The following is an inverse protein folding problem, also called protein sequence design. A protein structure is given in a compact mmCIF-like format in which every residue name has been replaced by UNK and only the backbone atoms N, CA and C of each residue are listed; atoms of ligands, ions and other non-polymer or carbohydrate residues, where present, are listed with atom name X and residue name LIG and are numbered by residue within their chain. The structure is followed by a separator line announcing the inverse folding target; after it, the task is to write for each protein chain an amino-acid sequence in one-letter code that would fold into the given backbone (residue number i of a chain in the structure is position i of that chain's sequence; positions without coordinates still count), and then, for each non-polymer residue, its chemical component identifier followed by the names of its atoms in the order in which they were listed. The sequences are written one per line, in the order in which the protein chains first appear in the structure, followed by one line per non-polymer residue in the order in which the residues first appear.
data_IF_566726074468
#
_entry.id   IF_566726074468
#
_cell.length_a   1.000
_cell.length_b   1.000
_cell.length_c   1.000
_cell.angle_alpha   90.00
_cell.angle_beta   90.00
_cell.angle_gamma   90.00
#
_symmetry.space_group_name_H-M   'P 1'
#
loop_
_entity.id
_entity.type
_entity.pdbx_description
1 polymer ?
#
# COMPACT_ATOMS: atom_id res chain seq x y z
N UNK A 1 -4.40 -28.66 -11.66
CA UNK A 1 -2.67 -27.80 -11.77
C UNK A 1 -3.03 -27.66 -9.86
N UNK A 2 -1.42 -28.13 -10.21
CA UNK A 2 -0.21 -27.87 -8.48
C UNK A 2 -0.59 -26.50 -8.38
N UNK A 3 -1.07 -25.99 -6.96
CA UNK A 3 -1.04 -24.67 -6.43
C UNK A 3 0.67 -24.56 -6.41
N UNK A 4 0.80 -23.56 -6.83
CA UNK A 4 2.52 -22.90 -6.20
C UNK A 4 2.40 -23.21 -4.59
N UNK A 5 3.59 -22.72 -3.37
CA UNK A 5 3.83 -22.74 -2.59
C UNK A 5 3.85 -21.21 -2.44
N UNK A 6 3.88 -20.38 -3.03
CA UNK A 6 3.48 -18.60 -3.29
C UNK A 6 2.16 -18.62 -3.02
N UNK A 7 1.43 -18.95 -4.54
CA UNK A 7 0.11 -18.53 -4.18
C UNK A 7 -0.63 -19.55 -2.78
N UNK A 8 -0.11 -20.62 -2.49
CA UNK A 8 -1.00 -20.90 -1.54
C UNK A 8 -0.84 -20.06 0.13
N UNK A 9 0.56 -19.56 0.30
CA UNK A 9 0.81 -18.44 1.44
C UNK A 9 0.24 -17.23 1.13
N UNK A 10 -0.12 -17.20 -0.42
CA UNK A 10 -0.69 -15.58 -0.43
C UNK A 10 -1.98 -15.39 -0.46
N UNK A 11 -2.57 -16.73 -0.58
CA UNK A 11 -3.96 -17.07 -0.38
C UNK A 11 -4.39 -16.86 1.33
N UNK A 12 -3.05 -17.97 2.30
CA UNK A 12 -3.79 -17.39 3.55
C UNK A 12 -3.36 -16.29 3.97
N UNK A 13 -2.75 -15.47 3.58
CA UNK A 13 -2.23 -13.91 4.08
C UNK A 13 -3.13 -13.33 3.90
N UNK A 14 -3.96 -13.16 2.63
CA UNK A 14 -5.35 -12.44 2.50
C UNK A 14 -6.32 -13.04 3.50
N UNK A 15 -6.77 -14.25 3.50
CA UNK A 15 -7.54 -14.97 4.09
C UNK A 15 -7.92 -15.02 5.44
N UNK A 16 -6.84 -15.18 6.26
CA UNK A 16 -6.48 -15.87 7.36
C UNK A 16 -5.78 -14.48 8.11
N UNK A 17 -4.86 -14.04 7.75
CA UNK A 17 -3.27 -13.19 8.75
C UNK A 17 -4.33 -11.83 8.15
N UNK A 18 -4.63 -11.30 7.44
CA UNK A 18 -5.34 -9.83 7.07
C UNK A 18 -6.18 -10.01 7.48
N UNK A 19 -7.44 -11.03 7.41
CA UNK A 19 -8.94 -10.87 7.32
C UNK A 19 -9.02 -11.12 8.89
N UNK A 20 -8.59 -12.42 8.93
CA UNK A 20 -8.95 -13.03 10.40
C UNK A 20 -8.00 -12.87 11.56
N UNK A 21 -6.96 -12.02 11.61
CA UNK A 21 -5.95 -12.48 12.39
C UNK A 21 -5.82 -10.55 12.48
N UNK A 22 -5.34 -10.00 11.48
CA UNK A 22 -5.26 -8.41 11.97
C UNK A 22 -6.78 -7.26 11.71
N UNK A 23 -7.75 -8.11 11.13
CA UNK A 23 -8.81 -7.62 11.00
C UNK A 23 -8.49 -5.62 10.21
N UNK A 24 -8.01 -5.94 8.99
CA UNK A 24 -7.34 -4.86 8.49
C UNK A 24 -8.66 -4.49 7.53
N UNK A 25 -8.67 -2.76 6.87
CA UNK A 25 -9.57 -2.27 6.48
C UNK A 25 -9.73 -3.23 4.93
N UNK A 26 -10.81 -2.79 4.17
CA UNK A 26 -11.17 -3.50 2.71
C UNK A 26 -10.32 -2.45 2.17
N UNK A 27 -10.47 -1.10 1.98
CA UNK A 27 -9.26 -0.09 1.35
C UNK A 27 -8.12 -0.79 1.60
N UNK A 28 -7.40 -0.93 2.88
CA UNK A 28 -6.05 -1.84 2.82
C UNK A 28 -5.76 -3.07 1.55
N UNK A 29 -6.67 -3.88 2.32
CA UNK A 29 -7.07 -5.10 1.23
C UNK A 29 -6.78 -4.93 0.04
N UNK A 30 -7.44 -4.05 -0.80
CA UNK A 30 -7.43 -3.75 -2.07
C UNK A 30 -6.05 -3.15 -2.38
N UNK A 31 -5.36 -2.03 -1.91
CA UNK A 31 -4.39 -1.77 -2.09
C UNK A 31 -3.36 -2.95 -1.88
N UNK A 32 -3.22 -3.86 -1.31
CA UNK A 32 -2.64 -4.90 -1.15
C UNK A 32 -2.21 -5.77 -2.24
N UNK A 33 -3.59 -6.19 -2.60
CA UNK A 33 -4.08 -6.89 -3.52
C UNK A 33 -3.49 -6.34 -5.04
N UNK A 34 -3.88 -4.60 -5.50
CA UNK A 34 -3.11 -4.33 -6.56
C UNK A 34 -1.50 -4.37 -6.15
N UNK A 35 -1.20 -4.28 -5.31
CA UNK A 35 0.36 -4.30 -5.11
C UNK A 35 0.80 -5.74 -5.68
N UNK A 36 0.27 -6.43 -5.42
CA UNK A 36 0.48 -8.21 -5.92
C UNK A 36 0.16 -8.26 -6.54
N UNK A 37 -0.91 -8.06 -7.78
CA UNK A 37 -1.38 -8.02 -8.81
C UNK A 37 -0.42 -7.25 -9.94
N UNK A 38 0.02 -6.13 -9.34
CA UNK A 38 1.37 -5.17 -10.10
C UNK A 38 2.84 -6.45 -10.42
N UNK A 39 3.05 -6.87 -8.96
CA UNK A 39 4.34 -7.76 -8.94
C UNK A 39 4.50 -8.84 -10.04
N UNK A 40 3.74 -9.67 -9.89
CA UNK A 40 2.89 -10.76 -10.67
C UNK A 40 3.04 -10.56 -12.32
N UNK A 41 2.39 -9.18 -12.53
CA UNK A 41 2.77 -8.14 -14.08
C UNK A 41 3.97 -7.83 -14.22
N UNK A 42 4.82 -7.86 -13.21
CA UNK A 42 6.52 -7.61 -13.50
C UNK A 42 7.17 -8.63 -13.52
N UNK A 43 6.38 -9.37 -12.69
CA UNK A 43 7.40 -10.98 -12.87
C UNK A 43 7.26 -11.48 -14.39
N UNK A 44 5.88 -11.34 -14.96
CA UNK A 44 5.69 -12.38 -16.09
C UNK A 44 6.12 -11.21 -17.36
N UNK A 45 6.42 -9.90 -17.22
CA UNK A 45 7.00 -9.54 -18.32
C UNK A 45 8.25 -8.78 -18.23
N UNK A 46 9.18 -8.84 -17.27
CA UNK A 46 10.21 -8.85 -17.17
C UNK A 46 11.28 -9.78 -16.71
N UNK A 47 10.56 -10.72 -15.69
CA UNK A 47 11.62 -12.00 -15.52
C UNK A 47 10.88 -13.39 -16.19
N UNK A 48 10.01 -13.25 -17.02
CA UNK A 48 9.23 -14.41 -17.87
C UNK A 48 8.71 -15.32 -16.59
N UNK A 49 8.95 -15.35 -15.60
CA UNK A 49 7.76 -15.98 -14.57
C UNK A 49 6.08 -16.05 -14.41
N UNK A 50 5.50 -16.77 -15.04
CA UNK A 50 4.54 -17.13 -14.96
C UNK A 50 3.33 -16.91 -13.70
N UNK A 51 2.56 -16.58 -13.15
CA UNK A 51 2.50 -16.78 -11.86
C UNK A 51 2.27 -18.52 -11.50
N UNK A 52 1.52 -19.34 -12.61
CA UNK A 52 1.58 -20.59 -12.45
C UNK A 52 2.56 -21.54 -11.85
N UNK A 53 3.98 -20.59 -11.94
CA UNK A 53 5.26 -21.19 -11.94
C UNK A 53 6.02 -20.48 -11.02
N UNK A 54 5.14 -19.40 -10.21
CA UNK A 54 5.75 -18.41 -9.20
C UNK A 54 6.16 -19.48 -7.95
N UNK A 55 7.04 -19.32 -7.19
CA UNK A 55 7.51 -20.08 -6.20
C UNK A 55 8.23 -18.73 -5.10
N UNK A 56 8.18 -19.23 -3.55
CA UNK A 56 8.54 -17.99 -2.96
C UNK A 56 10.18 -18.30 -2.72
N UNK A 57 11.02 -19.06 -3.51
CA UNK A 57 12.36 -18.57 -3.82
C UNK A 57 12.52 -17.93 -5.08
N UNK A 58 11.64 -16.98 -6.01
CA UNK A 58 11.98 -16.33 -6.87
C UNK A 58 11.55 -14.82 -6.21
N UNK A 59 11.07 -14.55 -5.06
CA UNK A 59 11.03 -13.37 -4.43
C UNK A 59 12.37 -12.65 -3.23
N UNK A 60 12.50 -12.77 -3.68
CA UNK A 60 14.36 -12.42 -3.47
C UNK A 60 14.16 -10.69 -3.00
N UNK A 61 15.31 -10.12 -2.16
CA UNK A 61 15.33 -8.51 -2.03
C UNK A 61 15.75 -8.29 -3.35
N UNK A 62 16.68 -9.09 -4.33
CA UNK A 62 16.89 -8.16 -5.84
C UNK A 62 16.34 -8.14 -7.06
N UNK A 63 14.82 -9.01 -6.62
CA UNK A 63 13.42 -9.14 -7.45
C UNK A 63 12.91 -7.83 -6.73
N UNK A 64 12.60 -7.75 -5.46
CA UNK A 64 11.74 -6.70 -5.01
C UNK A 64 12.54 -5.03 -5.32
N UNK A 65 13.48 -4.83 -5.61
CA UNK A 65 14.28 -3.80 -5.53
C UNK A 65 14.23 -3.72 -7.41
N UNK A 66 14.23 -4.56 -8.11
CA UNK A 66 14.22 -4.38 -9.63
C UNK A 66 12.85 -4.43 -10.22
N UNK A 67 11.65 -4.65 -8.79
CA UNK A 67 10.05 -4.14 -8.98
C UNK A 67 9.91 -3.05 -8.48
N UNK A 68 10.75 -2.41 -7.79
CA UNK A 68 10.46 -0.43 -7.28
C UNK A 68 11.13 -0.39 -8.34
N UNK A 69 12.18 -0.86 -8.72
CA UNK A 69 12.31 0.33 -9.86
C UNK A 69 11.46 0.70 -10.94
N UNK A 70 11.16 -0.70 -11.45
CA UNK A 70 10.14 -1.24 -12.87
C UNK A 70 9.28 -0.16 -12.37
N UNK A 71 8.41 -0.16 -10.91
CA UNK A 71 7.34 0.74 -10.65
C UNK A 71 7.39 2.01 -11.11
N UNK A 72 8.65 3.13 -10.79
CA UNK A 72 8.93 4.08 -11.10
C UNK A 72 9.85 4.46 -12.28
N UNK A 73 10.33 3.51 -13.05
CA UNK A 73 10.56 4.24 -14.65
C UNK A 73 9.37 3.85 -15.49
N UNK A 74 8.90 2.91 -15.39
CA UNK A 74 7.53 2.35 -16.51
C UNK A 74 6.62 2.78 -16.56
N UNK A 75 6.36 2.31 -14.81
CA UNK A 75 4.91 3.35 -14.26
C UNK A 75 5.00 4.65 -13.86
N UNK A 76 5.47 5.24 -13.77
CA UNK A 76 5.94 6.42 -12.80
C UNK A 76 5.82 6.83 -11.94
N UNK A 77 5.13 5.94 -11.45
CA UNK A 77 5.19 5.69 -10.25
C UNK A 77 5.68 7.06 -8.69
N UNK A 78 5.24 7.45 -8.00
CA UNK A 78 5.89 8.38 -7.06
C UNK A 78 6.67 7.95 -6.33
N UNK A 79 7.17 8.72 -5.09
CA UNK A 79 7.80 7.70 -3.84
C UNK A 79 7.01 7.26 -2.89
N UNK A 80 6.07 8.17 -2.83
CA UNK A 80 4.83 7.94 -2.26
C UNK A 80 4.49 6.22 -2.34
N UNK A 81 3.45 5.91 -3.65
CA UNK A 81 3.35 5.14 -4.30
C UNK A 81 4.52 3.95 -4.42
N UNK A 82 5.46 4.02 -4.45
CA UNK A 82 6.22 3.17 -4.85
C UNK A 82 6.57 2.80 -2.82
N UNK A 83 7.02 3.52 -2.04
CA UNK A 83 6.17 2.90 -0.61
C UNK A 83 5.24 2.20 -0.07
N UNK A 84 3.94 2.48 -0.59
CA UNK A 84 2.71 2.08 -0.48
C UNK A 84 2.59 0.39 -0.68
N UNK A 85 3.74 0.13 -2.13
CA UNK A 85 3.35 -1.12 -2.89
C UNK A 85 4.92 -2.06 -1.84
N UNK A 86 6.13 -1.39 -1.13
CA UNK A 86 6.96 -1.81 -0.97
C UNK A 86 5.79 -2.29 0.92
N UNK A 87 5.21 -1.34 1.52
CA UNK A 87 4.62 -1.40 2.29
C UNK A 87 4.00 -3.45 2.24
N UNK A 88 2.97 -3.19 1.44
CA UNK A 88 2.38 -5.17 0.87
C UNK A 88 2.97 -5.76 1.17
N UNK A 89 4.29 -5.83 0.43
CA UNK A 89 5.20 -6.97 0.17
C UNK A 89 5.74 -6.95 1.96
N UNK A 90 6.43 -6.15 3.00
CA UNK A 90 6.92 -6.15 4.31
C UNK A 90 5.86 -6.69 4.94
N UNK A 91 4.48 -6.43 4.89
CA UNK A 91 3.40 -7.06 5.31
C UNK A 91 3.60 -8.32 5.51
N UNK A 92 3.45 -8.95 4.11
CA UNK A 92 3.89 -10.10 3.59
C UNK A 92 4.88 -11.01 4.44
N UNK A 93 6.01 -10.66 3.93
CA UNK A 93 7.48 -10.71 4.36
C UNK A 93 7.20 -10.65 6.29
N UNK A 94 6.86 -10.50 6.78
CA UNK A 94 6.62 -10.19 8.05
C UNK A 94 5.72 -11.20 9.10
N UNK A 95 4.36 -12.14 7.63
CA UNK A 95 3.58 -13.05 7.87
C UNK A 95 4.17 -14.53 7.57
N UNK A 96 5.71 -14.32 6.13
CA UNK A 96 6.50 -15.09 6.37
C UNK A 96 7.47 -15.57 6.90
N UNK A 97 7.99 -14.75 7.59
CA UNK A 97 8.56 -14.90 8.99
C UNK A 97 8.33 -15.91 9.84
N UNK A 98 7.03 -16.30 10.13
CA UNK A 98 6.38 -16.81 11.04
C UNK A 98 6.05 -18.58 10.13
N UNK A 99 5.16 -18.24 8.93
CA UNK A 99 5.20 -19.18 8.21
C UNK A 99 6.13 -20.36 7.29
N UNK A 100 7.24 -19.29 7.31
CA UNK A 100 8.74 -20.21 6.78
C UNK A 100 9.65 -19.69 6.75
N UNK A 101 10.04 -20.50 8.49
CA UNK A 101 11.64 -20.40 9.01
C UNK A 101 12.59 -20.80 8.03
N UNK A 102 12.36 -21.79 7.16
CA UNK A 102 13.57 -22.00 6.73
C UNK A 102 13.74 -21.06 5.37
N UNK A 103 13.28 -20.14 5.46
CA UNK A 103 13.65 -18.95 4.50
C UNK A 103 13.75 -17.41 5.41
N UNK A 104 13.94 -17.64 6.15
CA UNK A 104 14.10 -16.57 7.44
C UNK A 104 15.44 -15.09 7.38
N UNK A 105 16.03 -15.93 6.59
CA UNK A 105 16.82 -14.62 5.48
C UNK A 105 16.87 -13.50 4.87
N UNK A 106 16.22 -14.71 3.62
CA UNK A 106 15.18 -14.20 2.72
C UNK A 106 14.05 -13.19 3.16
N UNK A 107 13.50 -13.28 3.81
CA UNK A 107 12.29 -12.21 4.53
C UNK A 107 12.69 -11.08 4.94
N UNK A 108 13.81 -11.49 5.76
CA UNK A 108 14.74 -10.62 6.32
C UNK A 108 15.47 -9.37 5.67
N UNK A 109 15.95 -9.91 4.46
CA UNK A 109 16.82 -9.15 3.83
C UNK A 109 15.44 -8.23 2.86
N UNK A 110 14.87 -8.65 2.35
CA UNK A 110 13.33 -7.89 2.15
C UNK A 110 13.03 -6.63 2.97
N UNK A 111 12.66 -7.32 4.38
CA UNK A 111 12.19 -6.20 5.32
C UNK A 111 13.14 -5.29 5.65
N UNK A 112 14.85 -5.17 5.35
CA UNK A 112 15.60 -4.50 5.37
C UNK A 112 15.31 -3.11 4.23
N UNK A 113 14.76 -3.44 3.46
CA UNK A 113 14.96 -2.25 2.35
C UNK A 113 14.69 -1.13 2.88
N UNK A 114 14.72 -0.21 2.39
CA UNK A 114 14.41 1.00 3.02
C UNK A 114 13.34 2.17 1.90
N UNK A 115 12.49 2.75 2.52
CA UNK A 115 12.01 3.60 2.69
C UNK A 115 12.48 4.51 1.77
N UNK A 116 11.84 5.46 0.15
CA UNK A 116 12.66 6.61 -0.55
C UNK A 116 11.65 7.72 0.29
N UNK A 117 12.13 8.70 0.63
CA UNK A 117 12.01 9.89 1.15
C UNK A 117 10.61 10.81 -0.09
N UNK A 118 9.96 10.98 0.96
CA UNK A 118 8.49 11.87 -0.17
C UNK A 118 8.51 13.30 0.43
N UNK A 119 8.44 14.38 -0.28
CA UNK A 119 7.06 15.29 0.33
C UNK A 119 5.89 15.00 0.42
N UNK A 120 5.96 15.59 1.78
CA UNK A 120 4.48 15.65 2.47
C UNK A 120 3.81 16.66 1.48
N UNK A 121 2.73 16.41 1.10
CA UNK A 121 1.52 17.42 0.35
C UNK A 121 1.68 18.53 1.88
N UNK A 122 1.87 19.91 1.75
CA UNK A 122 1.59 20.83 2.75
C UNK A 122 0.50 21.14 2.73
N UNK A 123 -0.39 20.69 3.59
CA UNK A 123 -1.53 21.00 3.91
C UNK A 123 -1.69 22.67 3.93
N UNK A 124 -2.48 22.92 2.76
CA UNK A 124 -2.89 24.85 2.88
C UNK A 124 -4.04 24.98 3.54
N UNK A 125 -3.61 24.94 5.09
CA UNK A 125 -4.59 25.55 5.96
C UNK A 125 -4.90 27.20 5.29
N UNK A 126 -6.19 27.43 5.33
CA UNK A 126 -6.89 27.87 4.80
C UNK A 126 -6.26 29.40 5.83
N UNK A 127 -5.73 30.67 5.64
CA UNK A 127 -5.53 31.43 6.37
C UNK A 127 -6.81 31.74 7.54
N UNK A 128 -6.12 33.01 8.64
CA UNK A 128 -7.47 33.17 9.26
C UNK A 128 -8.27 34.10 8.65
N UNK A 129 -7.57 34.93 7.63
CA UNK A 129 -8.52 35.38 6.59
C UNK A 129 -9.51 34.99 5.86
N UNK A 130 -8.98 33.49 5.21
CA UNK A 130 -9.70 32.95 4.42
C UNK A 130 -10.74 32.37 5.35
N UNK A 131 -10.52 32.37 6.48
CA UNK A 131 -11.85 31.62 7.38
C UNK A 131 -12.98 32.53 7.35
N UNK A 132 -12.40 33.76 7.73
CA UNK A 132 -13.27 35.07 7.84
C UNK A 132 -14.03 35.10 6.46
N UNK A 133 -13.71 35.11 5.65
CA UNK A 133 -13.87 35.03 4.39
C UNK A 133 -15.45 34.38 4.08
N UNK A 134 -15.02 33.28 4.29
CA UNK A 134 -15.84 32.00 4.45
C UNK A 134 -16.96 31.91 5.41
N UNK A 135 -16.95 32.71 6.26
CA UNK A 135 -18.12 32.82 7.77
C UNK A 135 -18.76 33.85 7.30
N UNK A 136 -18.12 35.00 6.77
CA UNK A 136 -18.88 35.75 6.24
C UNK A 136 -19.76 35.85 5.02
N UNK A 137 -19.45 34.72 3.94
CA UNK A 137 -20.89 33.96 3.23
C UNK A 137 -21.71 33.53 3.36
N UNK A 138 -22.01 32.87 4.32
CA UNK A 138 -22.80 32.19 5.47
C UNK A 138 -24.02 32.79 5.50
N UNK A 139 -25.10 32.96 4.71
CA UNK A 139 -26.10 33.98 4.90
C UNK A 139 -26.97 33.35 6.37
N UNK A 140 -26.70 34.13 7.07
CA UNK A 140 -27.26 34.32 8.46
C UNK A 140 -28.52 34.60 8.60
N UNK A 141 -29.42 34.92 7.60
CA UNK A 141 -31.12 35.34 7.48
C UNK A 141 -31.48 34.25 7.03
N UNK A 142 -31.45 32.85 7.24
CA UNK A 142 -31.72 31.54 6.82
C UNK A 142 -31.57 30.78 8.05
N UNK A 143 -32.30 29.64 8.71
CA UNK A 143 -32.28 28.40 9.64
C UNK A 143 -31.17 27.90 9.16
N UNK A 144 -31.07 27.47 7.80
CA UNK A 144 -30.30 26.56 7.54
C UNK A 144 -28.33 27.38 7.38
N UNK A 145 -28.46 28.37 7.24
CA UNK A 145 -27.19 29.32 7.16
C UNK A 145 -26.91 29.84 8.75
N UNK A 146 -27.90 30.06 9.49
CA UNK A 146 -27.30 30.08 11.28
C UNK A 146 -26.64 28.81 12.02
N UNK A 147 -27.41 27.38 11.45
CA UNK A 147 -26.76 26.15 11.92
C UNK A 147 -26.06 25.69 11.29
N UNK A 148 -25.25 26.26 9.80
CA UNK A 148 -23.96 26.03 9.47
C UNK A 148 -23.10 26.74 9.60
N UNK A 149 -23.33 28.44 10.29
CA UNK A 149 -22.35 29.08 10.93
C UNK A 149 -22.36 28.19 12.68
N UNK A 150 -22.95 28.07 13.20
CA UNK A 150 -22.76 27.61 14.48
C UNK A 150 -21.48 25.95 14.32
N UNK A 151 -21.96 25.26 13.55
CA UNK A 151 -21.26 24.09 13.37
C UNK A 151 -19.62 24.36 13.03
N UNK A 152 -19.43 25.60 11.79
CA UNK A 152 -17.83 25.67 11.50
C UNK A 152 -17.24 26.18 12.56
N UNK A 153 -18.29 26.78 13.49
CA UNK A 153 -17.37 28.31 14.44
C UNK A 153 -16.66 26.93 15.88
N UNK A 154 -17.59 25.73 15.79
CA UNK A 154 -16.77 24.98 16.65
C UNK A 154 -15.74 24.50 16.83
#
# INVERSE_FOLDING_TARGET
MKTTDFAKHLTAFFTEYLIGERGVSPNTIRSYSESFSLLLNFLDEQVNIKADNLRLEHITRKTVLNFLDWLQDTKKSSNATRNQRLAALRSFCTYMQYEDVKRLEQWQEILSIKVKTHEKRSVNYLSIDGIKLLLAQIPINTKKGRRDLALISL
#
